data_IF_668466218008
#
_entry.id   IF_668466218008
#
_cell.length_a   1.000
_cell.length_b   1.000
_cell.length_c   1.000
_cell.angle_alpha   90.00
_cell.angle_beta   90.00
_cell.angle_gamma   90.00
#
_symmetry.space_group_name_H-M   'P 1'
#
loop_
_entity.id
_entity.type
_entity.pdbx_description
1 polymer ?
#
# COMPACT_ATOMS: atom_id res chain seq x y z
N UNK A 1 -33.56 9.58 -49.49
CA UNK A 1 -32.44 10.02 -49.10
C UNK A 1 -32.76 10.39 -47.49
N UNK A 2 -32.38 9.49 -46.60
CA UNK A 2 -32.35 9.36 -45.10
C UNK A 2 -31.53 10.22 -44.53
N UNK A 3 -32.41 11.73 -43.73
CA UNK A 3 -31.48 12.23 -43.29
C UNK A 3 -31.15 11.57 -41.90
N UNK A 4 -30.24 11.60 -41.10
CA UNK A 4 -29.88 11.37 -40.18
C UNK A 4 -29.94 12.29 -39.25
N UNK A 5 -30.73 12.48 -38.60
CA UNK A 5 -30.98 14.04 -37.21
C UNK A 5 -30.13 13.32 -36.16
N UNK A 6 -28.68 14.49 -36.32
CA UNK A 6 -28.14 14.40 -35.25
C UNK A 6 -27.92 15.38 -34.17
N UNK A 7 -28.76 14.68 -33.09
CA UNK A 7 -28.71 15.83 -31.99
C UNK A 7 -27.85 15.67 -30.74
N UNK A 8 -27.08 17.18 -31.01
CA UNK A 8 -26.19 16.69 -29.85
C UNK A 8 -26.84 17.04 -28.34
N UNK A 9 -26.90 16.15 -27.80
CA UNK A 9 -26.74 16.32 -26.28
C UNK A 9 -25.73 16.71 -25.57
N UNK A 10 -25.52 18.30 -24.95
CA UNK A 10 -25.03 18.69 -24.04
C UNK A 10 -25.06 18.15 -22.59
N UNK A 11 -23.64 16.77 -22.41
CA UNK A 11 -24.57 16.23 -21.50
C UNK A 11 -23.79 17.19 -20.24
N UNK A 12 -23.90 18.52 -20.18
CA UNK A 12 -23.46 19.36 -18.70
C UNK A 12 -22.33 19.17 -18.42
N UNK A 13 -21.03 18.54 -18.83
CA UNK A 13 -19.89 17.81 -18.61
C UNK A 13 -18.75 19.04 -18.00
N UNK A 14 -18.41 19.76 -17.10
CA UNK A 14 -17.57 20.57 -17.15
C UNK A 14 -15.91 19.54 -16.77
N UNK A 15 -15.36 19.93 -18.12
CA UNK A 15 -13.41 19.59 -18.48
C UNK A 15 -12.68 20.09 -17.21
N UNK A 16 -11.78 19.59 -16.38
CA UNK A 16 -10.42 20.53 -15.79
C UNK A 16 -9.87 20.47 -16.37
N UNK A 17 -8.36 21.37 -16.46
CA UNK A 17 -7.33 22.15 -16.85
C UNK A 17 -6.60 20.87 -18.00
N UNK A 18 -6.85 19.30 -17.31
CA UNK A 18 -6.18 18.59 -17.81
C UNK A 18 -7.09 17.41 -18.71
N UNK A 19 -7.99 18.14 -18.76
CA UNK A 19 -9.28 17.33 -19.43
C UNK A 19 -10.11 16.32 -19.12
N UNK A 20 -10.33 16.01 -17.72
CA UNK A 20 -11.45 15.42 -17.05
C UNK A 20 -12.43 15.59 -17.05
N UNK A 21 -13.33 15.48 -16.84
CA UNK A 21 -14.19 15.48 -17.04
C UNK A 21 -14.51 15.68 -14.78
N UNK A 22 -15.08 16.62 -15.05
CA UNK A 22 -14.89 17.10 -13.43
C UNK A 22 -16.57 16.84 -12.77
N UNK A 23 -16.60 15.21 -12.28
CA UNK A 23 -18.33 14.78 -11.72
C UNK A 23 -18.45 15.62 -10.70
N UNK A 24 -19.87 15.98 -10.36
CA UNK A 24 -20.53 16.79 -9.38
C UNK A 24 -20.41 15.25 -8.18
N UNK A 25 -19.93 15.65 -6.99
CA UNK A 25 -20.19 14.73 -5.95
C UNK A 25 -20.99 14.52 -5.93
N UNK A 26 -22.38 14.79 -6.02
CA UNK A 26 -23.55 14.15 -6.82
C UNK A 26 -23.67 13.09 -7.35
N UNK A 27 -23.14 13.62 -8.56
CA UNK A 27 -23.20 12.38 -10.05
C UNK A 27 -21.82 11.45 -9.48
N UNK A 28 -20.88 11.60 -8.79
CA UNK A 28 -20.03 10.54 -8.31
C UNK A 28 -21.06 9.31 -7.06
N UNK A 29 -21.68 9.97 -6.28
CA UNK A 29 -22.24 9.50 -5.01
C UNK A 29 -23.24 8.38 -5.82
N UNK A 30 -23.59 8.77 -6.81
CA UNK A 30 -24.96 8.30 -7.61
C UNK A 30 -24.21 6.68 -8.14
N UNK A 31 -23.03 7.03 -8.79
CA UNK A 31 -22.20 6.28 -9.77
C UNK A 31 -21.92 4.84 -8.59
N UNK A 32 -21.50 5.63 -7.82
CA UNK A 32 -20.96 4.57 -6.86
C UNK A 32 -22.13 3.69 -5.95
N UNK A 33 -23.41 4.41 -5.90
CA UNK A 33 -24.66 2.81 -5.31
C UNK A 33 -24.78 2.70 -6.66
N UNK A 34 -24.95 3.12 -7.57
CA UNK A 34 -25.24 2.09 -8.41
C UNK A 34 -24.30 0.97 -9.24
N UNK A 35 -23.43 1.37 -9.05
CA UNK A 35 -22.21 0.63 -9.02
C UNK A 35 -22.37 -0.94 -7.92
N UNK A 36 -22.67 -0.68 -6.90
CA UNK A 36 -22.85 -1.84 -5.87
C UNK A 36 -23.86 -2.55 -5.92
N UNK A 37 -25.46 -1.88 -6.65
CA UNK A 37 -26.28 -2.50 -7.08
C UNK A 37 -25.52 -2.95 -8.46
N UNK A 38 -24.72 -2.98 -9.07
CA UNK A 38 -24.80 -3.44 -10.44
C UNK A 38 -24.29 -5.05 -10.35
N UNK A 39 -23.63 -5.30 -9.78
CA UNK A 39 -22.85 -7.18 -9.55
C UNK A 39 -21.85 -6.99 -10.76
N UNK A 40 -21.58 -5.62 -11.21
CA UNK A 40 -20.52 -5.54 -12.21
C UNK A 40 -19.50 -5.64 -11.91
N UNK A 41 -18.03 -5.62 -12.59
CA UNK A 41 -16.85 -5.61 -12.71
C UNK A 41 -16.81 -4.11 -12.75
N UNK A 42 -15.75 -3.86 -11.96
CA UNK A 42 -14.68 -2.21 -11.95
C UNK A 42 -15.22 -1.74 -13.51
N UNK A 43 -14.52 -2.50 -14.20
CA UNK A 43 -14.42 -2.55 -16.26
C UNK A 43 -15.57 -2.39 -16.84
N UNK A 44 -16.38 -3.46 -16.22
CA UNK A 44 -17.58 -3.38 -16.98
C UNK A 44 -18.50 -1.96 -16.95
N UNK A 45 -18.48 -2.09 -15.39
CA UNK A 45 -19.13 -0.72 -14.83
C UNK A 45 -18.72 0.36 -15.82
N UNK A 46 -17.69 0.88 -15.51
CA UNK A 46 -16.79 2.26 -16.10
C UNK A 46 -17.06 2.41 -17.08
N UNK A 47 -17.11 1.20 -18.39
CA UNK A 47 -17.46 1.10 -19.64
C UNK A 47 -18.88 1.28 -19.73
N UNK A 48 -19.62 1.05 -19.33
CA UNK A 48 -21.24 1.36 -19.45
C UNK A 48 -21.40 2.39 -18.60
N UNK A 49 -21.20 3.33 -18.28
CA UNK A 49 -21.29 4.71 -17.46
C UNK A 49 -20.45 5.78 -17.90
N UNK A 50 -19.69 5.37 -19.12
CA UNK A 50 -18.83 6.18 -19.83
C UNK A 50 -17.33 7.16 -18.96
N UNK A 51 -16.92 6.40 -17.61
CA UNK A 51 -16.21 7.30 -16.25
C UNK A 51 -15.15 6.16 -17.04
N UNK A 52 -13.98 6.91 -16.51
CA UNK A 52 -12.84 6.33 -16.75
C UNK A 52 -11.96 5.21 -15.54
N UNK A 53 -11.74 4.02 -15.87
CA UNK A 53 -11.71 2.89 -14.61
C UNK A 53 -11.04 3.16 -13.65
N UNK A 54 -9.90 4.32 -14.07
CA UNK A 54 -9.05 4.45 -12.43
C UNK A 54 -9.36 5.66 -11.50
N UNK A 55 -10.37 6.34 -12.08
CA UNK A 55 -11.31 7.41 -11.19
C UNK A 55 -11.63 6.52 -10.55
N UNK A 56 -13.08 5.85 -11.07
CA UNK A 56 -13.93 4.88 -10.19
C UNK A 56 -13.08 4.09 -9.26
N UNK A 57 -11.84 3.41 -9.60
CA UNK A 57 -11.40 2.79 -9.01
C UNK A 57 -10.62 3.86 -7.54
N UNK A 58 -10.26 5.29 -7.90
CA UNK A 58 -9.81 5.98 -6.98
C UNK A 58 -10.98 6.30 -6.10
N UNK A 59 -12.18 6.39 -6.68
CA UNK A 59 -13.41 6.85 -5.77
C UNK A 59 -13.64 5.71 -4.65
N UNK A 60 -13.58 4.22 -5.17
CA UNK A 60 -13.69 3.51 -4.56
C UNK A 60 -12.74 3.44 -2.97
N UNK A 61 -11.34 3.54 -3.98
CA UNK A 61 -10.68 3.50 -2.70
C UNK A 61 -10.90 4.59 -1.55
N UNK A 62 -10.96 5.57 -1.95
CA UNK A 62 -11.49 6.69 -0.77
C UNK A 62 -12.36 6.26 0.02
N UNK A 63 -13.30 6.08 -0.91
CA UNK A 63 -14.36 5.24 -0.15
C UNK A 63 -14.50 4.15 0.92
N UNK A 64 -13.55 3.31 1.02
CA UNK A 64 -12.97 2.80 1.79
C UNK A 64 -12.27 3.26 2.85
N UNK A 65 -11.14 4.05 2.56
CA UNK A 65 -10.06 4.59 3.54
C UNK A 65 -11.33 6.05 4.22
N UNK A 66 -12.43 6.50 3.55
CA UNK A 66 -13.39 7.17 4.93
C UNK A 66 -13.59 6.11 5.95
N UNK A 67 -14.46 5.24 5.33
CA UNK A 67 -14.98 4.01 6.21
C UNK A 67 -13.92 3.71 7.46
N UNK A 68 -12.76 3.24 7.00
CA UNK A 68 -11.77 2.70 7.99
C UNK A 68 -11.34 3.81 9.02
N UNK A 69 -11.81 5.46 8.76
CA UNK A 69 -11.27 6.37 9.30
C UNK A 69 -12.09 6.58 10.75
N UNK A 70 -13.76 6.18 10.11
CA UNK A 70 -14.33 6.41 10.94
C UNK A 70 -14.78 5.14 11.70
N UNK A 71 -13.84 3.96 11.65
CA UNK A 71 -13.68 2.77 12.73
C UNK A 71 -12.51 2.87 13.40
N UNK A 72 -11.24 3.76 12.81
CA UNK A 72 -9.80 4.03 13.54
C UNK A 72 -10.01 5.29 14.34
N UNK A 73 -11.12 5.56 14.92
CA UNK A 73 -11.57 6.94 16.05
C UNK A 73 -10.65 6.60 17.24
N UNK A 74 -9.59 5.48 17.40
CA UNK A 74 -8.64 5.22 17.96
C UNK A 74 -7.59 5.46 18.25
N UNK A 75 -7.03 6.83 18.27
CA UNK A 75 -5.23 7.34 18.23
C UNK A 75 -4.84 6.08 17.60
N UNK A 76 -3.83 5.91 16.84
CA UNK A 76 -2.58 5.16 16.67
C UNK A 76 -1.93 5.03 17.96
N UNK A 77 -2.40 3.67 19.55
CA UNK A 77 -1.39 4.14 19.51
C UNK A 77 -0.22 3.54 19.70
N UNK A 78 0.81 3.66 19.89
CA UNK A 78 2.20 3.43 19.91
C UNK A 78 2.64 2.89 21.19
N UNK A 79 3.02 1.78 21.41
CA UNK A 79 3.53 1.16 22.64
C UNK A 79 5.75 1.41 22.41
N UNK A 80 5.58 1.95 23.11
CA UNK A 80 7.41 1.71 23.63
C UNK A 80 7.39 0.34 24.34
N UNK A 81 8.71 -0.21 23.48
CA UNK A 81 8.97 -1.41 23.80
C UNK A 81 10.15 -1.18 24.20
N UNK A 82 10.86 -1.51 24.93
CA UNK A 82 11.92 -1.58 25.78
C UNK A 82 13.29 -2.26 24.91
N UNK A 83 13.80 -1.62 23.85
CA UNK A 83 15.03 -2.42 23.35
C UNK A 83 15.99 -2.51 24.33
N UNK A 84 16.14 -3.53 24.67
CA UNK A 84 17.45 -4.33 25.14
C UNK A 84 18.46 -4.45 23.85
N UNK A 85 19.12 -2.90 23.80
CA UNK A 85 20.31 -3.03 23.06
C UNK A 85 21.05 -4.59 23.40
N UNK A 86 21.10 -5.01 21.94
CA UNK A 86 21.69 -6.34 21.94
C UNK A 86 23.24 -6.30 22.94
N UNK A 87 22.76 -7.10 24.07
CA UNK A 87 23.80 -7.17 24.48
C UNK A 87 25.69 -7.17 24.09
N UNK A 88 26.19 -5.87 23.84
CA UNK A 88 27.29 -5.50 23.62
C UNK A 88 28.34 -6.92 23.92
N UNK A 89 28.86 -7.55 22.92
CA UNK A 89 30.26 -8.38 23.35
C UNK A 89 29.81 -9.62 23.01
N UNK A 90 29.10 -11.10 22.11
CA UNK A 90 29.68 -11.69 21.55
C UNK A 90 30.31 -11.44 20.69
N UNK A 91 31.84 -11.86 21.25
CA UNK A 91 33.03 -12.03 19.92
C UNK A 91 32.67 -13.20 19.15
N UNK A 92 32.75 -12.93 17.79
CA UNK A 92 32.80 -14.29 16.91
C UNK A 92 34.03 -14.47 16.01
N UNK A 93 34.32 -15.67 16.07
CA UNK A 93 35.43 -15.60 15.43
C UNK A 93 35.48 -17.38 14.40
N UNK A 94 35.68 -16.57 12.73
CA UNK A 94 35.22 -17.86 12.15
C UNK A 94 36.55 -17.93 11.74
N UNK A 95 37.30 -19.63 11.60
CA UNK A 95 38.53 -19.91 11.00
C UNK A 95 38.57 -20.65 9.57
N UNK A 96 39.27 -20.87 9.14
CA UNK A 96 39.47 -20.90 7.58
C UNK A 96 39.08 -22.76 7.13
N UNK A 97 38.79 -23.35 8.20
CA UNK A 97 38.14 -24.24 8.27
C UNK A 97 36.73 -24.59 8.63
N UNK A 98 35.94 -23.46 8.87
CA UNK A 98 34.98 -23.07 8.88
C UNK A 98 33.99 -23.71 10.20
N UNK A 99 35.38 -23.81 11.23
CA UNK A 99 34.97 -23.76 12.81
C UNK A 99 34.81 -22.10 13.41
N UNK A 100 33.36 -21.96 13.57
CA UNK A 100 32.78 -20.59 14.40
C UNK A 100 33.19 -20.64 16.03
N UNK A 101 33.74 -20.09 16.91
CA UNK A 101 34.01 -19.72 18.12
C UNK A 101 33.85 -18.37 18.65
N UNK A 102 32.50 -18.47 19.58
CA UNK A 102 31.83 -17.59 20.19
C UNK A 102 32.42 -17.23 21.69
N UNK A 103 32.35 -16.11 22.06
CA UNK A 103 32.70 -15.63 23.29
C UNK A 103 32.79 -14.24 23.69
N UNK A 104 32.62 -14.06 25.61
CA UNK A 104 32.50 -12.44 25.75
C UNK A 104 34.01 -11.67 25.73
N UNK A 105 35.15 -12.53 25.83
CA UNK A 105 35.95 -12.21 26.50
C UNK A 105 37.14 -12.75 25.32
N UNK A 106 37.76 -11.58 24.74
CA UNK A 106 38.58 -11.53 23.30
C UNK A 106 40.09 -12.57 23.80
N UNK A 107 40.89 -11.94 24.82
CA UNK A 107 41.49 -12.98 25.48
C UNK A 107 41.23 -14.76 25.85
N UNK A 108 40.40 -15.19 26.01
CA UNK A 108 39.77 -16.26 26.51
C UNK A 108 39.58 -17.30 24.44
N UNK A 109 38.83 -16.25 24.00
CA UNK A 109 38.61 -16.48 22.23
C UNK A 109 40.36 -16.91 21.48
N UNK A 110 41.09 -16.14 22.03
CA UNK A 110 42.28 -16.20 21.08
C UNK A 110 43.45 -17.34 22.00
N UNK A 111 42.93 -17.40 23.14
CA UNK A 111 43.60 -18.59 23.53
C UNK A 111 43.15 -19.69 22.89
N UNK A 112 41.68 -19.85 23.00
CA UNK A 112 41.32 -21.12 22.47
C UNK A 112 41.71 -21.57 20.92
N UNK A 113 41.42 -20.50 20.30
CA UNK A 113 42.18 -19.95 18.56
C UNK A 113 43.52 -20.71 18.52
N UNK A 114 44.08 -20.50 19.62
CA UNK A 114 45.54 -20.69 19.66
C UNK A 114 46.19 -22.27 20.12
N UNK A 115 45.49 -22.76 20.51
CA UNK A 115 45.03 -24.16 21.01
C UNK A 115 44.53 -24.93 20.09
N UNK A 116 43.48 -24.72 19.23
CA UNK A 116 42.89 -25.24 18.35
C UNK A 116 44.12 -25.59 16.74
N UNK A 117 44.78 -24.44 17.04
CA UNK A 117 45.91 -24.55 15.53
C UNK A 117 47.31 -25.02 16.21
N UNK A 118 47.50 -25.68 17.14
CA UNK A 118 48.45 -26.21 18.08
C UNK A 118 49.48 -25.12 17.93
N UNK A 119 49.33 -23.91 18.65
CA UNK A 119 50.04 -23.11 18.72
C UNK A 119 49.81 -22.08 19.86
#
# INVERSE_FOLDING_TARGET
>A
MRSITTEVVDSGSTRDRRGRQVSNKQRRAELLAAYDRSGLTQKAFAQREGVNVHTLVSWLLQRRRAAAAGTVAGAVQFAELPWRGAAASALEVTLPDGVTIRGRVAAEVAVLVRLLRGQ
#
